data_IF_549369431395
#
_entry.id   IF_549369431395
#
_cell.length_a   1.000
_cell.length_b   1.000
_cell.length_c   1.000
_cell.angle_alpha   90.00
_cell.angle_beta   90.00
_cell.angle_gamma   90.00
#
_symmetry.space_group_name_H-M   'P 1'
#
loop_
_entity.id
_entity.type
_entity.pdbx_description
1 polymer ?
#
# COMPACT_ATOMS: atom_id res chain seq x y z
N UNK A 1 -15.76 49.05 -49.03
CA UNK A 1 -17.03 49.08 -48.23
C UNK A 1 -17.22 50.09 -47.68
N UNK A 2 -18.79 50.07 -47.81
CA UNK A 2 -19.76 51.52 -47.26
C UNK A 2 -19.91 51.87 -45.78
N UNK A 3 -19.37 53.30 -45.74
CA UNK A 3 -19.97 53.08 -44.14
C UNK A 3 -21.39 52.88 -43.77
N UNK A 4 -22.24 52.61 -44.23
CA UNK A 4 -23.26 52.12 -43.72
C UNK A 4 -23.72 50.45 -43.82
N UNK A 5 -22.40 49.95 -44.60
CA UNK A 5 -22.51 48.28 -44.28
C UNK A 5 -21.98 47.63 -42.99
N UNK A 6 -20.76 48.80 -42.00
CA UNK A 6 -20.31 48.40 -40.83
C UNK A 6 -21.56 48.09 -39.46
N UNK A 7 -22.30 49.31 -39.52
CA UNK A 7 -23.15 49.08 -38.58
C UNK A 7 -24.25 48.20 -38.84
N UNK A 8 -24.54 47.61 -40.19
CA UNK A 8 -25.43 46.46 -40.31
C UNK A 8 -24.67 44.40 -39.81
N UNK A 9 -23.48 44.70 -39.87
CA UNK A 9 -22.29 44.09 -39.62
C UNK A 9 -22.46 43.27 -38.65
N UNK A 10 -22.28 44.83 -37.80
CA UNK A 10 -21.60 44.08 -36.48
C UNK A 10 -23.16 44.34 -35.60
N UNK A 11 -24.60 44.99 -35.86
CA UNK A 11 -25.71 44.02 -35.49
C UNK A 11 -26.09 42.69 -36.05
N UNK A 12 -25.57 42.04 -36.73
CA UNK A 12 -26.10 40.76 -37.33
C UNK A 12 -25.26 39.83 -36.08
N UNK A 13 -23.75 40.05 -36.16
CA UNK A 13 -22.65 39.45 -35.52
C UNK A 13 -23.39 39.51 -33.88
N UNK A 14 -24.16 40.35 -33.20
CA UNK A 14 -24.24 40.98 -32.43
C UNK A 14 -25.29 40.01 -31.57
N UNK A 15 -26.62 39.82 -32.83
CA UNK A 15 -27.70 39.50 -32.95
C UNK A 15 -27.05 37.89 -32.78
N UNK A 16 -26.27 37.47 -33.63
CA UNK A 16 -25.92 36.25 -33.68
C UNK A 16 -25.00 35.64 -32.40
N UNK A 17 -24.28 36.49 -31.54
CA UNK A 17 -23.74 36.10 -30.06
C UNK A 17 -24.72 36.32 -29.24
N UNK A 18 -25.89 36.51 -29.37
CA UNK A 18 -26.86 36.68 -28.32
C UNK A 18 -27.58 35.37 -28.14
N UNK A 19 -28.14 35.18 -29.39
CA UNK A 19 -28.63 33.92 -29.55
C UNK A 19 -28.34 32.76 -29.60
N UNK A 20 -26.88 32.88 -30.17
CA UNK A 20 -25.72 31.71 -29.65
C UNK A 20 -25.65 31.51 -27.79
N UNK A 21 -25.46 32.82 -27.02
CA UNK A 21 -25.51 32.55 -25.40
C UNK A 21 -27.20 31.56 -25.17
N UNK A 22 -28.44 32.27 -25.45
CA UNK A 22 -29.21 31.94 -25.37
C UNK A 22 -29.60 30.64 -25.24
N UNK A 23 -29.04 29.99 -26.65
CA UNK A 23 -28.76 28.60 -26.94
C UNK A 23 -28.01 27.58 -25.91
N UNK A 24 -26.76 28.34 -25.67
CA UNK A 24 -25.97 27.72 -24.95
C UNK A 24 -26.98 27.52 -23.47
N UNK A 25 -27.05 28.78 -23.25
CA UNK A 25 -27.81 28.65 -21.99
C UNK A 25 -28.82 27.52 -21.36
N UNK A 26 -29.77 27.62 -22.33
CA UNK A 26 -31.09 26.62 -22.65
C UNK A 26 -31.06 24.87 -23.05
N UNK A 27 -29.14 24.93 -23.33
CA UNK A 27 -28.94 23.28 -23.04
C UNK A 27 -28.13 23.08 -22.00
N UNK A 28 -27.34 24.37 -21.46
CA UNK A 28 -26.77 23.81 -20.43
C UNK A 28 -28.01 23.89 -18.58
N UNK A 29 -29.57 24.65 -18.88
CA UNK A 29 -30.35 24.31 -18.51
C UNK A 29 -31.47 23.45 -18.87
N UNK A 30 -31.27 22.22 -19.74
CA UNK A 30 -31.98 21.41 -20.17
C UNK A 30 -32.68 20.29 -18.80
N UNK A 31 -33.54 19.56 -19.08
CA UNK A 31 -33.52 19.19 -17.74
C UNK A 31 -32.47 17.50 -17.58
N UNK A 32 -31.94 17.07 -18.79
CA UNK A 32 -30.91 15.92 -18.91
C UNK A 32 -29.99 16.63 -18.26
N UNK A 33 -29.33 18.09 -18.71
CA UNK A 33 -28.14 18.45 -18.04
C UNK A 33 -27.76 18.73 -16.55
N UNK A 34 -29.76 18.99 -16.03
CA UNK A 34 -29.18 19.09 -14.47
C UNK A 34 -29.44 17.80 -14.10
N UNK A 35 -29.86 17.09 -14.32
CA UNK A 35 -29.88 15.36 -13.95
C UNK A 35 -28.47 14.84 -13.86
N UNK A 36 -28.07 14.88 -15.35
CA UNK A 36 -26.03 14.92 -15.53
C UNK A 36 -25.67 15.24 -14.16
N UNK A 37 -25.84 16.57 -14.00
CA UNK A 37 -25.01 17.35 -13.11
C UNK A 37 -25.28 17.05 -11.36
N UNK A 38 -26.41 16.52 -11.07
CA UNK A 38 -27.06 16.14 -9.91
C UNK A 38 -26.42 14.89 -9.89
N UNK A 39 -26.06 13.73 -10.42
CA UNK A 39 -25.28 12.25 -10.60
C UNK A 39 -24.00 12.59 -10.35
N UNK A 40 -23.51 13.28 -11.38
CA UNK A 40 -22.21 13.75 -11.37
C UNK A 40 -21.85 14.22 -9.72
N UNK A 41 -22.96 15.59 -9.22
CA UNK A 41 -22.25 15.97 -7.85
C UNK A 41 -22.47 14.97 -6.67
N UNK A 42 -23.49 13.96 -6.61
CA UNK A 42 -23.49 13.01 -5.96
C UNK A 42 -22.43 11.87 -6.24
N UNK A 43 -22.11 11.48 -6.90
CA UNK A 43 -20.76 10.87 -7.40
C UNK A 43 -19.22 10.90 -7.04
N UNK A 44 -19.15 12.59 -7.16
CA UNK A 44 -18.20 13.47 -6.63
C UNK A 44 -18.10 12.83 -4.82
N UNK A 45 -19.69 13.67 -4.09
CA UNK A 45 -19.88 13.40 -2.84
C UNK A 45 -19.33 11.96 -2.16
N UNK A 46 -19.94 10.92 -2.90
CA UNK A 46 -19.51 9.87 -2.72
C UNK A 46 -18.09 9.22 -3.00
N UNK A 47 -17.08 9.64 -3.16
CA UNK A 47 -15.94 9.07 -3.42
C UNK A 47 -15.15 10.02 -2.75
N UNK A 48 -15.46 11.86 -2.76
CA UNK A 48 -14.32 12.72 -1.85
C UNK A 48 -15.43 13.12 -0.89
N UNK A 49 -15.77 12.46 -0.37
CA UNK A 49 -16.69 13.42 1.16
C UNK A 49 -15.27 13.58 2.26
N UNK A 50 -15.51 14.12 2.88
CA UNK A 50 -14.51 14.65 4.01
C UNK A 50 -15.38 14.44 5.30
N UNK A 51 -16.69 14.39 5.33
CA UNK A 51 -17.63 13.51 6.88
C UNK A 51 -17.45 12.51 6.94
N UNK A 52 -17.26 12.18 8.22
CA UNK A 52 -18.04 10.54 8.34
C UNK A 52 -19.21 10.62 8.84
N UNK A 53 -20.22 11.99 8.77
CA UNK A 53 -21.21 11.67 9.71
C UNK A 53 -21.97 10.87 9.60
N UNK A 54 -22.00 9.86 8.48
CA UNK A 54 -22.53 8.58 8.97
C UNK A 54 -21.48 7.43 8.14
N UNK A 55 -20.79 7.03 9.00
CA UNK A 55 -19.88 5.69 8.38
C UNK A 55 -20.66 4.83 7.57
N UNK A 56 -21.78 4.41 8.06
CA UNK A 56 -22.90 3.40 7.78
C UNK A 56 -23.00 3.70 6.06
N UNK A 57 -23.33 4.77 5.93
CA UNK A 57 -23.59 5.01 4.83
C UNK A 57 -22.77 4.94 3.08
N UNK A 58 -21.38 4.85 3.29
CA UNK A 58 -20.62 4.77 2.17
C UNK A 58 -19.08 4.05 2.76
N UNK A 59 -18.95 2.67 2.30
CA UNK A 59 -17.88 2.59 2.33
C UNK A 59 -16.95 2.37 1.60
N UNK A 60 -17.50 3.26 0.52
CA UNK A 60 -16.45 3.51 -0.95
C UNK A 60 -15.80 4.92 -0.83
N UNK A 61 -15.59 5.23 0.02
CA UNK A 61 -15.01 6.35 0.61
C UNK A 61 -13.44 6.39 0.10
N UNK A 62 -12.66 7.11 -0.23
CA UNK A 62 -11.26 7.34 -0.37
C UNK A 62 -10.31 7.74 1.08
N UNK A 63 -11.53 8.59 1.61
CA UNK A 63 -10.91 9.02 2.73
C UNK A 63 -11.30 8.02 3.82
N UNK A 64 -11.98 7.29 3.78
CA UNK A 64 -12.23 5.83 4.65
C UNK A 64 -11.32 4.97 4.73
N UNK A 65 -11.15 5.03 3.48
CA UNK A 65 -10.13 4.02 3.22
C UNK A 65 -8.68 4.25 3.24
N UNK A 66 -8.23 5.21 3.21
CA UNK A 66 -7.20 6.10 3.75
C UNK A 66 -7.06 5.86 5.47
N UNK A 67 -8.27 5.98 5.67
CA UNK A 67 -8.30 5.89 7.28
C UNK A 67 -7.84 5.02 8.12
N UNK A 68 -8.64 3.54 6.98
CA UNK A 68 -8.74 2.01 7.19
C UNK A 68 -7.19 1.79 7.23
N UNK A 69 -6.56 2.00 6.69
CA UNK A 69 -4.50 1.81 6.18
C UNK A 69 -4.37 2.52 7.66
N UNK A 70 -4.15 3.70 7.75
CA UNK A 70 -3.81 4.29 8.92
C UNK A 70 -4.61 3.69 10.08
N UNK A 71 -5.12 3.05 10.28
CA UNK A 71 -6.12 2.52 11.86
C UNK A 71 -5.20 2.08 12.48
N UNK A 72 -4.12 0.93 12.02
CA UNK A 72 -3.68 -0.18 12.69
C UNK A 72 -1.95 0.96 13.47
N UNK A 73 -1.51 2.41 13.30
CA UNK A 73 -0.68 3.28 13.75
C UNK A 73 -1.19 4.18 14.53
N UNK A 74 -2.85 4.21 14.18
CA UNK A 74 -3.35 5.24 14.93
C UNK A 74 -3.47 5.60 16.69
N UNK A 75 -3.59 6.35 17.43
CA UNK A 75 -4.03 5.45 18.96
C UNK A 75 -5.16 4.94 18.88
N UNK A 76 -4.61 3.81 19.87
CA UNK A 76 -5.57 2.80 19.97
C UNK A 76 -5.49 1.75 18.68
N UNK A 77 -4.74 1.94 17.61
CA UNK A 77 -4.49 0.85 16.47
C UNK A 77 -3.64 -0.19 17.06
N UNK A 78 -3.93 -1.15 16.65
CA UNK A 78 -2.62 -2.37 16.73
C UNK A 78 -1.41 -2.45 17.15
N UNK A 79 -0.82 -2.15 15.94
CA UNK A 79 0.45 -1.34 15.98
C UNK A 79 0.79 -0.28 16.89
N UNK A 80 0.23 0.50 17.03
CA UNK A 80 0.14 1.38 17.94
C UNK A 80 0.03 0.88 19.75
N UNK A 81 -0.94 0.35 20.11
CA UNK A 81 -0.99 -0.62 21.54
C UNK A 81 0.28 -1.51 21.51
N UNK A 82 1.01 -2.21 20.56
CA UNK A 82 2.33 -3.06 20.38
C UNK A 82 3.14 -2.22 20.68
N UNK A 83 3.21 -1.02 20.19
CA UNK A 83 4.49 0.11 20.61
C UNK A 83 4.58 0.72 22.11
N UNK A 84 3.11 0.87 22.26
CA UNK A 84 2.85 1.30 24.03
C UNK A 84 3.28 0.73 24.79
N UNK A 85 3.10 -0.82 24.36
CA UNK A 85 3.36 -2.13 25.74
C UNK A 85 4.68 -2.30 25.49
N UNK A 86 5.24 -2.13 24.37
CA UNK A 86 6.56 -2.12 24.11
C UNK A 86 7.60 -0.96 25.05
N UNK A 87 6.92 -0.06 25.25
CA UNK A 87 7.27 0.99 25.87
C UNK A 87 7.28 0.93 27.38
N UNK A 88 6.89 -0.18 27.80
CA UNK A 88 6.79 -0.42 29.14
C UNK A 88 8.42 -1.53 29.59
N UNK A 89 8.61 -1.13 30.73
CA UNK A 89 9.55 -2.22 31.37
C UNK A 89 9.26 -3.91 31.40
N UNK A 90 10.11 -4.23 30.62
CA UNK A 90 9.70 -5.50 30.82
C UNK A 90 9.47 -6.49 31.80
N UNK A 91 10.58 -5.87 33.04
CA UNK A 91 10.10 -6.58 34.37
C UNK A 91 9.48 -6.13 35.11
N UNK A 92 8.59 -5.32 34.78
CA UNK A 92 7.36 -4.31 35.75
C UNK A 92 5.67 -5.37 35.21
N UNK A 93 5.37 -5.52 36.12
CA UNK A 93 3.72 -6.49 36.00
C UNK A 93 2.86 -5.18 35.74
N UNK A 94 2.99 -4.27 35.65
CA UNK A 94 2.31 -2.75 35.36
C UNK A 94 2.87 -1.75 34.72
N UNK A 95 2.27 -1.04 34.17
CA UNK A 95 2.83 0.79 33.86
C UNK A 95 2.65 1.34 34.87
N UNK A 96 3.97 2.34 34.74
CA UNK A 96 4.09 3.24 35.87
C UNK A 96 2.62 4.36 36.37
N UNK A 97 3.09 4.66 35.14
CA UNK A 97 1.54 6.13 35.48
C UNK A 97 0.11 5.10 35.26
N UNK A 98 -0.80 5.74 36.21
CA UNK A 98 -1.99 5.49 36.08
C UNK A 98 -2.89 5.52 34.40
N UNK A 99 -2.30 6.57 33.71
CA UNK A 99 -3.45 6.66 32.62
C UNK A 99 -2.63 5.37 31.52
N UNK A 100 -1.64 5.02 31.62
CA UNK A 100 -1.15 3.65 30.63
C UNK A 100 -1.29 2.66 31.24
N UNK A 101 -1.70 2.69 32.37
CA UNK A 101 -2.47 1.10 32.91
C UNK A 101 -4.11 1.08 32.35
N UNK A 102 -4.68 2.18 32.23
CA UNK A 102 -6.09 2.07 32.35
C UNK A 102 -5.78 2.00 30.21
N UNK A 103 -5.00 2.67 29.68
CA UNK A 103 -5.07 2.39 28.13
C UNK A 103 -4.36 0.66 28.32
N UNK A 104 -3.74 0.28 28.63
CA UNK A 104 -3.21 -1.19 28.96
C UNK A 104 -3.87 -2.12 28.39
N UNK A 105 -4.90 -1.83 29.67
CA UNK A 105 -6.13 -2.39 30.35
C UNK A 105 -7.25 -2.42 28.90
N UNK A 106 -7.24 -1.76 28.13
CA UNK A 106 -8.33 -2.01 26.76
C UNK A 106 -7.85 -2.89 25.87
N UNK A 107 -6.80 -2.77 26.03
CA UNK A 107 -6.16 -3.61 24.46
C UNK A 107 -5.38 -5.13 25.34
N UNK A 108 -5.27 -5.25 26.51
CA UNK A 108 -4.28 -6.22 27.20
C UNK A 108 -5.70 -7.08 27.86
N UNK A 109 -6.88 -7.04 27.62
CA UNK A 109 -7.99 -7.97 28.10
C UNK A 109 -8.64 -8.43 27.14
N UNK A 110 -9.42 -8.98 27.25
CA UNK A 110 -10.32 -10.39 26.34
C UNK A 110 -9.97 -11.26 25.80
N UNK A 111 -9.96 -11.40 24.34
CA UNK A 111 -9.30 -12.48 23.49
C UNK A 111 -7.74 -12.12 23.61
N UNK A 112 -7.45 -11.20 23.22
CA UNK A 112 -5.48 -10.67 23.91
C UNK A 112 -5.18 -11.31 24.41
N UNK A 113 -5.99 -11.09 25.88
CA UNK A 113 -5.14 -11.47 27.08
C UNK A 113 -5.64 -12.96 27.59
N UNK A 114 -6.85 -13.65 26.77
CA UNK A 114 -6.83 -15.50 27.01
C UNK A 114 -5.27 -15.70 26.03
N UNK A 115 -5.03 -15.49 24.78
CA UNK A 115 -3.98 -15.50 23.76
C UNK A 115 -2.90 -15.15 24.61
N UNK A 116 -2.36 -14.47 25.60
CA UNK A 116 -1.46 -13.98 26.05
C UNK A 116 -1.51 -15.30 27.11
N UNK A 117 -1.98 -15.33 27.80
CA UNK A 117 -1.94 -16.57 28.91
C UNK A 117 -1.54 -17.70 28.58
N UNK A 118 -2.04 -18.25 27.20
CA UNK A 118 -1.88 -19.49 26.69
C UNK A 118 -0.31 -19.06 25.87
N UNK A 119 0.20 -18.04 25.19
CA UNK A 119 1.43 -18.10 25.02
C UNK A 119 2.46 -18.41 26.46
N UNK A 120 2.14 -17.62 27.32
CA UNK A 120 2.42 -17.67 28.55
C UNK A 120 2.85 -18.64 28.72
N UNK A 121 1.99 -19.47 29.45
CA UNK A 121 1.99 -21.32 29.20
C UNK A 121 2.72 -22.04 28.42
N UNK A 122 2.47 -22.45 27.17
CA UNK A 122 3.09 -22.60 25.87
C UNK A 122 4.52 -22.39 26.49
N UNK A 123 4.89 -21.24 26.43
CA UNK A 123 6.80 -20.90 26.74
C UNK A 123 6.76 -21.41 28.30
N UNK A 124 6.84 -22.07 29.75
CA UNK A 124 6.72 -22.63 31.01
C UNK A 124 6.30 -24.15 30.39
N UNK A 125 5.79 -25.08 29.42
CA UNK A 125 5.53 -26.02 29.15
C UNK A 125 6.63 -26.43 28.39
N UNK A 126 7.04 -25.57 27.52
CA UNK A 126 8.23 -25.88 26.73
C UNK A 126 9.97 -25.91 26.50
N UNK A 127 9.62 -26.31 28.22
CA UNK A 127 11.18 -26.76 28.67
C UNK A 127 12.51 -25.53 28.54
N UNK A 128 11.95 -24.72 27.66
CA UNK A 128 13.21 -23.26 27.56
C UNK A 128 13.63 -23.06 29.02
N UNK A 129 15.16 -23.25 28.84
CA UNK A 129 16.17 -23.66 30.26
C UNK A 129 15.67 -23.34 31.41
N UNK A 130 16.51 -23.89 32.16
CA UNK A 130 16.21 -24.13 34.06
C UNK A 130 16.44 -22.83 34.66
N UNK A 131 16.63 -21.88 33.74
CA UNK A 131 16.31 -20.03 34.78
C UNK A 131 16.26 -19.09 33.53
N UNK A 132 14.90 -18.95 33.45
CA UNK A 132 14.06 -17.94 32.82
C UNK A 132 14.01 -16.86 33.59
N UNK A 133 14.55 -15.28 33.65
CA UNK A 133 13.37 -14.59 34.87
C UNK A 133 11.92 -14.19 34.41
N UNK A 134 11.41 -14.66 36.36
CA UNK A 134 10.11 -14.53 35.98
C UNK A 134 8.93 -13.62 35.14
N UNK A 135 9.60 -12.96 34.73
CA UNK A 135 8.81 -11.73 34.10
C UNK A 135 8.71 -12.12 32.62
N UNK A 136 9.85 -12.88 32.12
CA UNK A 136 9.95 -13.80 30.57
C UNK A 136 8.73 -13.52 29.69
N UNK A 137 8.60 -14.91 30.71
CA UNK A 137 6.87 -15.54 30.01
C UNK A 137 6.16 -15.12 29.85
N UNK A 138 5.63 -14.23 30.48
CA UNK A 138 3.90 -13.04 31.00
C UNK A 138 4.44 -12.27 29.84
N UNK A 139 5.93 -11.18 29.79
CA UNK A 139 6.00 -10.63 28.76
C UNK A 139 6.45 -10.95 27.60
N UNK A 140 7.12 -11.74 26.50
CA UNK A 140 6.92 -12.57 25.42
C UNK A 140 4.67 -13.01 25.05
N UNK A 141 4.75 -13.63 26.21
CA UNK A 141 3.22 -13.75 25.56
C UNK A 141 2.28 -12.58 25.54
N UNK A 142 2.39 -11.50 26.02
CA UNK A 142 1.85 -10.32 25.29
C UNK A 142 2.55 -9.53 24.20
N UNK A 143 3.65 -9.52 23.93
CA UNK A 143 4.11 -9.30 23.08
C UNK A 143 3.83 -9.84 21.44
N UNK A 144 3.49 -11.49 21.58
CA UNK A 144 3.14 -12.27 21.09
C UNK A 144 1.44 -12.21 20.79
N UNK A 145 0.86 -12.23 21.57
CA UNK A 145 -0.70 -11.45 21.00
C UNK A 145 -1.21 -10.61 20.79
N UNK A 146 -0.18 -9.36 21.07
CA UNK A 146 -0.28 -7.94 20.40
C UNK A 146 0.02 -7.90 19.00
N UNK A 147 1.38 -8.67 18.81
CA UNK A 147 1.56 -8.89 17.15
C UNK A 147 0.77 -9.75 16.47
N UNK A 148 -0.22 -10.74 17.01
CA UNK A 148 -0.93 -11.58 16.42
C UNK A 148 -2.22 -10.32 16.07
N UNK A 149 -2.60 -9.38 16.39
CA UNK A 149 -3.70 -8.51 16.07
C UNK A 149 -3.15 -7.47 15.30
N UNK A 150 -1.95 -7.01 15.44
CA UNK A 150 -1.00 -6.61 14.22
C UNK A 150 -0.92 -7.87 12.84
N UNK A 151 -0.20 -8.72 13.06
CA UNK A 151 -0.74 -9.60 11.84
C UNK A 151 -1.96 -9.95 11.20
N UNK A 152 -3.33 -10.22 11.85
CA UNK A 152 -4.36 -10.17 11.03
C UNK A 152 -4.70 -8.68 10.59
N UNK A 153 -4.88 -7.65 11.64
CA UNK A 153 -5.26 -6.63 10.40
C UNK A 153 -4.05 -5.96 9.30
N UNK A 154 -2.71 -6.50 9.59
CA UNK A 154 -1.98 -6.38 8.22
C UNK A 154 -2.22 -7.17 7.25
N UNK A 155 -2.91 -8.66 7.30
CA UNK A 155 -3.10 -9.33 6.29
C UNK A 155 -4.10 -9.18 6.02
N UNK A 156 -5.35 -8.68 6.35
CA UNK A 156 -6.42 -7.80 5.92
C UNK A 156 -6.34 -6.97 5.08
N UNK A 157 -5.51 -5.68 5.53
CA UNK A 157 -5.04 -4.12 4.89
C UNK A 157 -4.46 -5.07 3.48
N UNK A 158 -3.85 -5.42 3.31
CA UNK A 158 -2.88 -6.14 2.31
C UNK A 158 -3.60 -7.17 1.26
N UNK A 159 -4.69 -8.03 1.54
CA UNK A 159 -5.07 -8.96 1.00
C UNK A 159 -4.38 -9.86 0.05
N UNK A 160 -2.94 -9.65 0.14
CA UNK A 160 -2.22 -10.98 -0.26
C UNK A 160 -3.19 -12.47 -0.54
N UNK A 161 -3.02 -13.30 -1.71
CA UNK A 161 -3.33 -14.37 -1.59
C UNK A 161 -2.93 -15.40 -0.28
N UNK A 162 -3.74 -16.08 -0.02
CA UNK A 162 -3.63 -17.15 1.37
C UNK A 162 -3.01 -17.84 0.60
N UNK A 163 -2.57 -18.74 -0.52
CA UNK A 163 -1.65 -19.42 -1.01
C UNK A 163 -0.04 -19.12 -1.69
N UNK A 164 0.12 -17.52 -0.98
CA UNK A 164 1.40 -16.97 -1.03
C UNK A 164 1.99 -16.51 0.38
N UNK A 165 1.61 -16.86 1.24
CA UNK A 165 1.73 -16.72 2.47
C UNK A 165 1.48 -17.75 3.35
N UNK A 166 2.60 -17.84 4.29
CA UNK A 166 2.60 -19.24 5.39
C UNK A 166 2.14 -18.75 6.58
N UNK A 167 2.16 -17.36 7.13
CA UNK A 167 1.21 -16.21 8.17
C UNK A 167 -0.58 -16.92 8.26
N UNK A 168 -0.27 -17.54 9.64
CA UNK A 168 -2.18 -17.66 10.02
C UNK A 168 -3.02 -16.61 9.71
N UNK A 169 -3.72 -17.03 8.93
CA UNK A 169 -4.75 -15.79 8.57
C UNK A 169 -6.20 -16.25 9.65
N UNK A 170 -6.62 -15.09 10.14
CA UNK A 170 -7.88 -14.94 10.99
C UNK A 170 -9.53 -15.17 10.00
N UNK A 171 -10.24 -15.43 10.35
CA UNK A 171 -11.46 -15.45 9.45
C UNK A 171 -12.03 -13.79 8.77
N UNK A 172 -11.27 -13.56 7.63
CA UNK A 172 -12.03 -12.45 7.36
C UNK A 172 -12.62 -12.04 6.12
N UNK A 173 -13.64 -12.18 5.86
CA UNK A 173 -14.97 -11.96 5.03
C UNK A 173 -14.37 -9.94 4.25
N UNK A 174 -13.76 -9.40 4.43
CA UNK A 174 -13.30 -7.78 4.35
C UNK A 174 -12.19 -7.75 3.30
N UNK A 175 -12.84 -6.76 2.68
CA UNK A 175 -12.04 -6.31 1.48
C UNK A 175 -10.41 -5.96 1.81
N UNK A 176 -9.47 -5.94 0.89
CA UNK A 176 -8.42 -5.45 1.33
C UNK A 176 -7.97 -3.60 0.54
N UNK A 177 -7.70 -3.05 1.23
CA UNK A 177 -7.38 -1.39 0.52
C UNK A 177 -7.17 -1.08 -1.00
N UNK A 178 -6.36 -1.84 -1.47
CA UNK A 178 -6.32 -2.16 -3.10
C UNK A 178 -8.04 -2.15 -3.64
N UNK A 179 -8.71 -3.19 -3.53
CA UNK A 179 -9.72 -3.56 -3.80
C UNK A 179 -11.00 -2.66 -3.67
N UNK A 180 -10.83 -2.34 -2.17
CA UNK A 180 -11.68 -1.15 -1.95
C UNK A 180 -11.07 -0.22 -2.48
N UNK A 181 -10.50 0.20 -3.18
CA UNK A 181 -9.83 1.48 -3.81
C UNK A 181 -10.52 1.16 -5.50
N UNK A 182 -10.41 0.39 -5.60
CA UNK A 182 -10.71 0.12 -7.23
C UNK A 182 -12.46 0.23 -7.06
N UNK A 183 -13.11 -0.47 -5.81
CA UNK A 183 -14.58 -0.76 -6.13
C UNK A 183 -15.16 0.76 -5.62
N UNK A 184 -14.26 2.06 -5.00
CA UNK A 184 -15.05 3.26 -5.01
C UNK A 184 -14.52 3.80 -6.46
N UNK A 185 -13.87 3.33 -6.96
CA UNK A 185 -13.55 4.40 -8.51
C UNK A 185 -14.61 3.65 -9.30
N UNK A 186 -14.93 2.54 -9.07
CA UNK A 186 -16.07 1.72 -9.96
C UNK A 186 -17.47 2.36 -9.96
N UNK A 187 -17.53 2.33 -8.23
CA UNK A 187 -18.91 2.64 -8.44
C UNK A 187 -19.08 4.42 -8.60
N UNK A 188 -18.22 5.22 -8.26
CA UNK A 188 -17.93 6.36 -8.65
C UNK A 188 -18.51 6.20 -10.51
N UNK A 189 -17.69 5.85 -10.82
CA UNK A 189 -18.23 5.47 -12.62
C UNK A 189 -19.58 5.14 -13.20
N UNK A 190 -20.02 4.01 -12.33
CA UNK A 190 -21.63 4.00 -12.28
C UNK A 190 -22.50 4.97 -12.00
N UNK A 191 -21.91 5.85 -10.99
CA UNK A 191 -22.81 6.89 -10.95
C UNK A 191 -22.71 8.27 -11.89
N UNK A 192 -21.20 8.51 -12.32
CA UNK A 192 -21.30 9.33 -13.55
C UNK A 192 -21.74 9.41 -14.28
N UNK A 193 -22.02 7.77 -15.14
CA UNK A 193 -22.21 7.25 -16.40
C UNK A 193 -23.45 6.56 -15.67
N UNK A 194 -24.66 6.91 -15.68
CA UNK A 194 -25.62 5.73 -15.38
C UNK A 194 -26.08 4.41 -16.26
N UNK A 195 -25.77 3.93 -16.16
CA UNK A 195 -26.10 2.14 -16.75
C UNK A 195 -27.62 1.95 -17.60
N UNK A 196 -27.45 2.38 -19.06
CA UNK A 196 -28.87 2.55 -19.88
C UNK A 196 -28.39 3.47 -20.92
N UNK A 197 -27.39 4.04 -21.28
CA UNK A 197 -27.56 4.54 -22.55
C UNK A 197 -26.14 3.60 -23.26
N UNK A 198 -26.85 3.49 -24.53
CA UNK A 198 -26.01 2.37 -25.29
C UNK A 198 -24.64 1.60 -25.10
N UNK A 199 -24.20 0.37 -25.09
CA UNK A 199 -22.81 -0.20 -24.90
C UNK A 199 -22.07 0.41 -25.86
N UNK A 200 -22.23 1.20 -27.08
CA UNK A 200 -21.66 1.19 -27.88
C UNK A 200 -20.69 2.80 -27.65
N UNK A 201 -21.07 3.41 -26.37
CA UNK A 201 -20.49 4.91 -26.04
C UNK A 201 -19.49 4.71 -25.49
N UNK A 202 -19.38 3.60 -24.23
CA UNK A 202 -18.67 3.01 -23.52
C UNK A 202 -16.79 3.63 -23.32
N UNK A 203 -16.15 3.32 -24.48
CA UNK A 203 -14.51 3.89 -24.83
C UNK A 203 -14.07 5.23 -24.50
N UNK A 204 -15.11 6.45 -25.35
CA UNK A 204 -15.36 8.01 -24.66
C UNK A 204 -15.23 8.24 -23.31
N UNK A 205 -16.47 7.29 -22.86
CA UNK A 205 -16.63 7.59 -21.40
C UNK A 205 -15.76 6.92 -20.13
N UNK A 206 -15.13 6.06 -20.62
CA UNK A 206 -14.17 5.66 -19.62
C UNK A 206 -12.68 6.52 -19.72
N UNK A 207 -12.64 7.38 -20.94
CA UNK A 207 -11.58 7.97 -20.96
C UNK A 207 -11.98 9.40 -19.87
N UNK A 208 -13.45 10.33 -20.09
CA UNK A 208 -14.00 11.31 -19.47
C UNK A 208 -13.50 11.14 -18.46
N UNK A 209 -14.10 9.98 -17.66
CA UNK A 209 -13.76 9.15 -16.60
C UNK A 209 -12.56 9.49 -15.63
N UNK A 210 -11.59 9.17 -16.45
CA UNK A 210 -10.13 8.96 -16.59
C UNK A 210 -9.65 10.32 -16.03
N UNK A 211 -9.69 11.28 -17.14
CA UNK A 211 -9.04 13.10 -17.49
C UNK A 211 -9.73 13.80 -16.11
N UNK A 212 -10.94 13.25 -15.98
CA UNK A 212 -12.15 14.75 -15.02
C UNK A 212 -10.98 13.77 -13.73
N UNK A 213 -10.84 12.41 -13.30
CA UNK A 213 -10.40 11.91 -11.77
C UNK A 213 -8.52 12.32 -11.66
N UNK A 214 -7.74 12.44 -12.70
CA UNK A 214 -6.37 12.96 -13.08
C UNK A 214 -6.16 14.18 -12.81
N UNK A 215 -7.19 15.33 -13.17
CA UNK A 215 -7.34 16.71 -13.44
C UNK A 215 -8.10 17.39 -11.87
N UNK A 216 -8.54 16.01 -10.97
CA UNK A 216 -9.40 16.85 -9.86
C UNK A 216 -8.71 16.85 -8.98
N UNK A 217 -7.93 17.95 -8.25
CA UNK A 217 -6.92 18.12 -7.04
C UNK A 217 -7.59 17.29 -5.89
N UNK A 218 -8.44 17.52 -5.93
CA UNK A 218 -9.41 16.22 -4.51
C UNK A 218 -8.81 15.14 -4.02
N UNK A 219 -9.19 14.26 -5.62
CA UNK A 219 -8.71 12.71 -5.73
C UNK A 219 -7.21 12.77 -5.65
N UNK A 220 -6.31 13.17 -6.28
CA UNK A 220 -4.81 13.73 -5.91
C UNK A 220 -4.72 13.73 -4.57
N UNK A 221 -5.34 14.73 -3.92
CA UNK A 221 -5.24 14.45 -2.02
C UNK A 221 -5.13 13.23 -1.73
N UNK A 222 -6.64 12.81 -2.26
CA UNK A 222 -6.79 11.77 -1.41
C UNK A 222 -6.29 10.36 -1.65
N UNK A 223 -5.86 10.18 -2.91
CA UNK A 223 -4.45 9.14 -3.36
C UNK A 223 -3.19 9.55 -2.89
N UNK A 224 -2.50 10.39 -2.73
CA UNK A 224 -1.73 11.20 -1.86
C UNK A 224 -1.50 10.31 -0.11
N UNK A 225 -2.62 11.18 -0.04
CA UNK A 225 -3.22 10.18 1.70
C UNK A 225 -3.25 8.63 1.42
N UNK A 226 -3.44 7.41 0.76
CA UNK A 226 -3.37 6.34 0.85
C UNK A 226 -1.90 5.79 0.58
N UNK A 227 -0.98 6.46 -0.45
CA UNK A 227 0.27 6.24 -0.47
C UNK A 227 0.72 6.57 0.67
N UNK A 228 0.78 7.94 1.37
CA UNK A 228 1.33 8.17 2.97
C UNK A 228 0.88 7.01 4.07
N UNK A 229 -0.73 6.60 4.22
CA UNK A 229 -0.20 5.54 4.84
C UNK A 229 0.23 4.56 4.73
N UNK A 230 0.65 3.89 3.26
CA UNK A 230 1.35 2.49 3.33
C UNK A 230 2.96 3.21 3.54
N UNK A 231 2.93 3.76 3.43
CA UNK A 231 4.81 4.60 3.47
C UNK A 231 5.02 4.71 5.52
N UNK A 232 3.52 5.29 6.02
CA UNK A 232 3.85 5.10 7.28
C UNK A 232 3.97 3.66 8.16
N UNK A 233 2.88 2.95 7.32
CA UNK A 233 2.92 1.31 7.91
C UNK A 233 3.96 0.82 7.53
N UNK A 234 4.50 0.76 6.18
CA UNK A 234 5.92 -0.05 6.37
C UNK A 234 6.84 0.55 7.34
N UNK A 235 6.87 2.00 7.56
CA UNK A 235 8.16 2.68 8.11
C UNK A 235 7.78 2.11 9.89
N UNK A 236 6.40 1.91 10.23
CA UNK A 236 6.14 1.70 11.83
C UNK A 236 6.11 0.23 11.64
N UNK A 237 6.21 -0.74 10.75
CA UNK A 237 6.76 -1.88 11.00
C UNK A 237 8.22 -1.91 10.39
N UNK A 238 9.38 -1.44 10.08
CA UNK A 238 10.87 -1.70 10.38
C UNK A 238 11.45 -0.60 11.48
N UNK A 239 10.67 -0.05 11.90
CA UNK A 239 10.98 0.88 13.49
C UNK A 239 10.89 -0.14 14.58
N UNK A 240 10.18 -1.80 14.68
CA UNK A 240 10.32 -2.42 15.48
C UNK A 240 11.57 -3.37 15.39
N UNK A 241 12.51 -3.31 14.25
CA UNK A 241 13.53 -3.93 14.57
C UNK A 241 14.63 -3.70 14.91
N UNK A 242 14.54 -2.12 15.56
CA UNK A 242 15.14 -1.34 16.59
C UNK A 242 14.99 -1.30 17.60
N UNK A 243 13.45 -1.62 18.22
CA UNK A 243 12.90 -1.33 19.47
C UNK A 243 13.85 -1.91 20.39
N UNK A 244 14.28 -1.63 21.48
CA UNK A 244 15.30 -2.56 22.37
C UNK A 244 13.99 -3.37 23.18
N UNK A 245 12.96 -3.03 23.47
CA UNK A 245 11.96 -4.25 24.12
C UNK A 245 11.28 -5.27 22.88
N UNK A 246 11.35 -4.68 21.51
CA UNK A 246 11.16 -6.21 20.77
C UNK A 246 12.02 -7.06 20.62
N UNK A 247 13.40 -6.60 20.54
CA UNK A 247 14.40 -7.26 20.37
C UNK A 247 14.82 -8.28 21.70
N UNK A 248 14.67 -7.40 23.19
CA UNK A 248 14.31 -8.52 24.35
C UNK A 248 13.75 -9.80 23.84
N UNK A 249 12.37 -9.04 23.13
CA UNK A 249 11.00 -10.26 22.91
C UNK A 249 11.48 -11.31 22.16
N UNK A 250 12.01 -10.84 21.03
CA UNK A 250 12.88 -11.82 20.05
C UNK A 250 14.28 -12.58 20.40
N UNK A 251 14.73 -12.28 21.19
CA UNK A 251 15.85 -12.98 21.93
C UNK A 251 15.11 -14.55 22.63
N UNK A 252 14.00 -14.06 23.05
CA UNK A 252 13.16 -15.68 23.98
C UNK A 252 12.41 -16.05 23.04
N UNK A 253 12.04 -15.24 21.89
CA UNK A 253 11.28 -16.34 20.80
C UNK A 253 11.50 -15.68 19.65
N UNK A 254 12.26 -16.52 18.65
CA UNK A 254 12.96 -16.05 17.66
C UNK A 254 12.08 -15.83 16.50
N UNK A 255 11.21 -16.61 16.31
CA UNK A 255 10.20 -17.08 15.26
C UNK A 255 9.31 -15.44 15.02
N UNK A 256 9.25 -14.33 16.26
CA UNK A 256 8.70 -13.11 16.08
C UNK A 256 9.20 -12.67 15.01
N UNK A 257 10.75 -12.59 14.80
CA UNK A 257 11.45 -11.94 13.82
C UNK A 257 11.12 -12.53 12.33
N UNK A 258 11.21 -13.79 12.46
CA UNK A 258 10.83 -14.36 11.05
C UNK A 258 9.53 -13.90 10.67
N UNK A 259 8.65 -13.87 11.52
CA UNK A 259 7.55 -13.09 10.81
C UNK A 259 6.70 -12.06 10.90
N UNK A 260 8.16 -10.99 12.01
CA UNK A 260 8.24 -10.08 11.43
C UNK A 260 8.48 -9.34 9.99
N UNK A 261 9.96 -10.45 9.42
CA UNK A 261 9.97 -10.02 8.30
C UNK A 261 9.24 -10.39 7.58
N UNK A 262 8.73 -11.69 7.00
CA UNK A 262 7.69 -11.94 6.58
C UNK A 262 6.53 -11.24 6.24
N UNK A 263 5.93 -10.84 7.19
CA UNK A 263 4.81 -9.60 7.36
C UNK A 263 5.08 -8.32 6.52
N UNK A 264 6.66 -8.01 7.00
CA UNK A 264 6.91 -6.36 6.42
C UNK A 264 7.15 -6.31 4.84
N UNK A 265 7.54 -7.99 4.07
CA UNK A 265 7.97 -8.09 3.16
C UNK A 265 6.51 -7.92 2.62
N UNK A 266 5.36 -8.70 2.98
CA UNK A 266 3.84 -8.94 2.38
C UNK A 266 3.26 -7.16 2.30
N UNK A 267 3.51 -6.17 3.18
CA UNK A 267 3.05 -5.25 3.68
C UNK A 267 3.96 -3.49 2.29
N UNK A 268 5.19 -4.21 1.91
CA UNK A 268 5.89 -3.57 0.54
C UNK A 268 4.85 -4.22 -0.40
N UNK A 269 4.94 -6.10 -0.54
CA UNK A 269 4.50 -6.28 -1.54
C UNK A 269 3.79 -5.78 -2.14
N UNK A 270 2.06 -5.27 -0.97
CA UNK A 270 1.32 -4.75 -1.46
C UNK A 270 1.33 -3.49 -1.61
N UNK A 271 2.12 -2.85 -1.75
CA UNK A 271 2.50 -1.03 -1.71
C UNK A 271 3.14 -1.46 -3.39
N UNK A 272 3.69 -2.24 -3.81
CA UNK A 272 4.25 -2.65 -4.69
C UNK A 272 3.06 -3.03 -6.11
N UNK A 273 2.35 -3.77 -5.74
CA UNK A 273 1.04 -4.54 -6.15
C UNK A 273 0.24 -3.46 -6.74
N UNK A 274 -0.72 -3.08 -5.71
CA UNK A 274 -1.60 -1.60 -5.97
C UNK A 274 -0.85 -0.69 -6.93
N UNK A 275 0.13 -0.41 -6.54
CA UNK A 275 0.66 0.89 -7.38
C UNK A 275 0.71 0.40 -8.93
N UNK A 276 1.06 -0.79 -9.17
CA UNK A 276 1.02 -1.56 -10.67
C UNK A 276 -0.33 -2.02 -11.34
N UNK A 277 -1.54 -2.21 -10.35
CA UNK A 277 -3.06 -2.37 -10.90
C UNK A 277 -3.03 -1.29 -11.31
N UNK A 278 -4.34 -1.23 -12.56
CA UNK A 278 -5.32 -0.29 -12.87
C UNK A 278 -6.36 -0.32 -11.71
N UNK A 279 -6.66 1.53 -11.31
CA UNK A 279 -7.36 1.81 -10.17
C UNK A 279 -8.89 1.62 -11.30
N UNK A 280 -9.17 1.59 -12.41
CA UNK A 280 -10.00 1.56 -13.39
C UNK A 280 -10.54 0.00 -14.10
N UNK A 281 -9.52 -1.13 -13.01
CA UNK A 281 -9.73 -2.15 -14.13
C UNK A 281 -11.04 -3.02 -13.98
N UNK A 282 -12.51 -2.63 -12.79
CA UNK A 282 -13.58 -2.86 -12.61
C UNK A 282 -14.63 -2.12 -13.51
N UNK A 283 -13.91 -1.16 -14.15
CA UNK A 283 -15.08 0.60 -14.55
C UNK A 283 -14.70 -0.20 -16.34
N UNK A 284 -15.59 -0.98 -16.44
CA UNK A 284 -16.13 -2.04 -17.21
C UNK A 284 -15.24 -2.82 -18.50
N UNK A 285 -15.70 -4.00 -19.20
CA UNK A 285 -15.17 -4.95 -19.81
C UNK A 285 -14.65 -4.98 -21.25
N UNK A 286 -14.39 -3.19 -21.28
CA UNK A 286 -13.07 -3.28 -22.18
C UNK A 286 -12.16 -2.73 -21.87
N UNK A 287 -11.37 -3.17 -23.03
CA UNK A 287 -9.63 -2.90 -23.05
C UNK A 287 -9.46 -1.39 -23.23
N UNK A 288 -9.49 -0.40 -22.01
CA UNK A 288 -9.27 0.78 -22.23
C UNK A 288 -8.17 1.37 -21.28
N UNK A 289 -7.99 2.76 -21.49
CA UNK A 289 -6.85 3.56 -20.45
C UNK A 289 -7.36 3.44 -19.19
N UNK A 290 -6.42 3.05 -18.11
CA UNK A 290 -6.11 3.32 -16.97
C UNK A 290 -5.95 4.31 -16.01
N UNK A 291 -6.04 4.07 -14.64
CA UNK A 291 -5.06 5.12 -14.07
C UNK A 291 -4.26 3.90 -13.02
N UNK A 292 -2.96 3.85 -13.49
CA UNK A 292 -1.87 3.67 -12.45
C UNK A 292 -1.47 4.71 -11.39
N UNK A 293 -1.88 4.87 -10.21
CA UNK A 293 -1.62 5.70 -9.37
C UNK A 293 0.16 5.56 -8.98
N UNK A 294 1.02 6.58 -9.30
CA UNK A 294 2.33 6.31 -8.81
C UNK A 294 2.19 7.40 -8.02
N UNK A 295 3.16 7.97 -6.99
CA UNK A 295 3.30 8.80 -5.92
C UNK A 295 5.15 9.21 -6.79
N UNK A 296 5.40 10.38 -6.50
CA UNK A 296 7.03 10.85 -6.97
C UNK A 296 8.07 9.85 -6.29
N UNK A 297 8.80 9.12 -7.42
CA UNK A 297 9.79 8.78 -6.63
C UNK A 297 11.25 9.12 -7.07
N UNK A 298 12.11 9.11 -6.57
CA UNK A 298 13.44 9.27 -6.89
C UNK A 298 14.51 7.84 -7.35
N UNK A 299 14.97 7.74 -8.64
CA UNK A 299 15.48 6.45 -8.23
C UNK A 299 17.15 6.60 -8.40
N UNK A 300 17.38 5.65 -8.19
CA UNK A 300 19.11 4.93 -8.11
C UNK A 300 19.15 4.39 -8.78
N UNK A 301 20.20 4.71 -9.77
CA UNK A 301 20.83 3.78 -10.96
C UNK A 301 21.97 3.55 -11.39
N UNK A 302 23.12 3.60 -10.19
CA UNK A 302 24.16 3.29 -10.29
C UNK A 302 24.37 2.15 -9.88
N UNK A 303 23.47 1.13 -9.56
CA UNK A 303 23.38 -0.21 -9.83
C UNK A 303 23.94 -0.57 -11.45
N UNK A 304 25.11 -1.59 -11.64
CA UNK A 304 25.38 -2.13 -13.13
C UNK A 304 24.83 -3.11 -13.28
N UNK A 305 24.86 -3.21 -14.64
CA UNK A 305 23.57 -4.53 -14.97
C UNK A 305 24.30 -5.47 -14.71
N UNK A 306 23.60 -6.56 -14.07
CA UNK A 306 23.67 -7.68 -13.20
C UNK A 306 23.77 -8.94 -14.37
N UNK A 307 24.68 -9.89 -14.41
CA UNK A 307 24.74 -11.22 -15.15
C UNK A 307 24.90 -12.60 -14.25
N UNK A 308 24.36 -13.38 -14.48
CA UNK A 308 24.48 -14.36 -13.40
C UNK A 308 23.86 -15.48 -13.94
N UNK A 309 23.21 -17.06 -13.28
CA UNK A 309 23.04 -18.11 -13.70
C UNK A 309 21.88 -18.75 -12.80
N UNK A 310 20.66 -18.62 -12.88
CA UNK A 310 19.87 -19.37 -12.51
C UNK A 310 19.62 -21.54 -12.41
N UNK A 311 19.48 -21.65 -11.53
CA UNK A 311 20.11 -23.03 -11.44
C UNK A 311 18.39 -23.85 -11.22
N UNK A 312 17.81 -24.13 -12.23
CA UNK A 312 16.62 -25.22 -11.54
C UNK A 312 17.06 -26.44 -11.60
N UNK A 313 16.22 -27.25 -10.51
CA UNK A 313 16.39 -28.65 -9.66
C UNK A 313 15.95 -29.41 -10.69
N UNK A 314 14.99 -28.95 -11.81
CA UNK A 314 14.25 -30.00 -12.38
C UNK A 314 15.17 -29.40 -14.48
N UNK A 315 16.19 -28.59 -14.37
CA UNK A 315 16.00 -28.68 -15.84
C UNK A 315 17.46 -28.50 -16.53
N UNK A 316 18.12 -29.34 -16.66
CA UNK A 316 19.91 -30.02 -16.82
C UNK A 316 20.00 -28.44 -17.72
N UNK A 317 19.52 -27.65 -18.21
CA UNK A 317 19.95 -26.19 -18.98
C UNK A 317 20.51 -25.13 -17.80
N UNK A 318 22.18 -24.34 -17.91
CA UNK A 318 21.65 -23.51 -16.81
C UNK A 318 21.29 -21.98 -17.69
N UNK A 319 20.18 -21.77 -17.43
CA UNK A 319 19.18 -20.33 -17.60
C UNK A 319 20.22 -19.23 -17.26
N UNK A 320 20.83 -18.43 -17.91
CA UNK A 320 21.23 -17.04 -17.74
C UNK A 320 20.26 -15.93 -17.87
N UNK A 321 20.78 -15.21 -16.45
CA UNK A 321 19.88 -13.64 -16.60
C UNK A 321 20.40 -12.46 -16.89
N UNK A 322 19.73 -11.59 -16.85
CA UNK A 322 20.12 -10.53 -17.49
C UNK A 322 19.61 -9.16 -16.87
N UNK A 323 20.12 -8.56 -15.58
CA UNK A 323 18.96 -7.82 -14.72
C UNK A 323 19.75 -6.38 -14.75
N UNK A 324 18.76 -5.50 -14.82
CA UNK A 324 19.25 -3.84 -14.11
C UNK A 324 18.24 -3.89 -13.32
N UNK A 325 18.45 -3.37 -12.42
CA UNK A 325 17.45 -2.56 -10.95
C UNK A 325 17.92 -1.33 -10.90
N UNK A 326 17.05 -0.87 -10.53
CA UNK A 326 16.89 0.89 -10.01
C UNK A 326 15.88 0.29 -9.20
N UNK A 327 16.39 1.46 -7.78
CA UNK A 327 16.39 1.54 -6.52
C UNK A 327 14.96 2.66 -6.61
N UNK A 328 13.81 2.49 -6.56
CA UNK A 328 12.67 4.46 -6.31
C UNK A 328 12.84 4.59 -4.99
N UNK A 329 12.58 5.62 -4.57
CA UNK A 329 12.45 6.00 -3.00
C UNK A 329 11.98 7.19 -2.96
N UNK A 330 11.56 7.99 -1.88
CA UNK A 330 10.53 8.74 -1.51
C UNK A 330 11.12 10.26 -2.33
N UNK A 331 10.69 11.04 -2.90
CA UNK A 331 11.47 12.56 -3.84
C UNK A 331 11.72 12.85 -2.60
N UNK A 332 12.97 13.36 -3.20
CA UNK A 332 13.52 14.27 -2.28
C UNK A 332 14.14 13.91 -1.10
N UNK A 333 13.89 12.00 -0.97
CA UNK A 333 14.76 11.30 0.46
C UNK A 333 16.05 11.68 0.41
N UNK A 334 17.37 12.88 0.55
CA UNK A 334 18.68 12.65 0.51
C UNK A 334 19.46 11.65 1.39
N UNK A 335 18.38 11.56 2.05
CA UNK A 335 19.24 10.83 3.15
C UNK A 335 19.36 9.28 2.93
N UNK A 336 18.29 8.70 2.37
CA UNK A 336 18.38 7.08 1.63
C UNK A 336 19.13 7.18 0.12
N UNK A 337 18.82 8.15 -0.23
CA UNK A 337 20.16 8.50 -1.68
C UNK A 337 21.33 8.48 -0.77
N UNK A 338 22.02 9.26 0.13
CA UNK A 338 23.22 9.03 0.49
C UNK A 338 23.88 8.05 1.21
N UNK A 339 22.75 7.09 1.71
CA UNK A 339 23.30 5.54 1.78
C UNK A 339 23.41 5.04 1.13
N UNK A 340 22.60 4.80 -0.39
CA UNK A 340 22.76 4.25 -1.16
C UNK A 340 24.11 4.12 -2.08
N UNK A 341 24.23 5.98 -2.25
CA UNK A 341 25.82 6.38 -3.01
C UNK A 341 26.89 5.32 -2.03
N UNK A 342 26.45 5.46 -0.73
CA UNK A 342 27.73 4.66 -0.09
C UNK A 342 27.96 3.52 -0.10
N UNK A 343 27.01 2.58 -0.51
CA UNK A 343 26.90 1.19 -0.74
C UNK A 343 26.65 0.84 -2.18
N UNK A 344 27.12 1.33 -2.55
CA UNK A 344 27.15 0.83 -3.96
C UNK A 344 27.59 -0.65 -4.59
N UNK A 345 28.65 -0.96 -4.39
CA UNK A 345 29.37 -2.23 -4.19
C UNK A 345 28.56 -3.22 -3.78
N UNK A 346 28.41 -3.62 -2.47
CA UNK A 346 27.40 -4.13 -1.39
C UNK A 346 26.22 -4.07 -2.53
N UNK A 347 25.66 -3.09 -2.76
CA UNK A 347 23.96 -3.49 -3.57
C UNK A 347 24.27 -4.42 -4.98
N UNK A 348 25.77 -4.02 -5.62
CA UNK A 348 25.57 -4.51 -6.30
C UNK A 348 25.91 -6.18 -6.32
N UNK A 349 26.66 -6.73 -5.49
CA UNK A 349 27.00 -8.10 -4.48
C UNK A 349 25.46 -8.76 -4.64
N UNK A 350 24.74 -8.10 -3.63
CA UNK A 350 23.74 -7.91 -2.97
C UNK A 350 22.69 -8.40 -4.16
N UNK A 351 22.24 -7.84 -4.97
CA UNK A 351 21.26 -8.35 -5.81
C UNK A 351 21.98 -9.45 -7.15
N UNK A 352 23.65 -9.46 -7.69
CA UNK A 352 23.89 -10.83 -8.41
C UNK A 352 23.37 -11.81 -7.36
N UNK A 353 23.70 -12.26 -5.58
CA UNK A 353 23.25 -12.76 -4.85
C UNK A 353 21.92 -13.29 -4.89
N UNK A 354 21.03 -12.32 -4.63
CA UNK A 354 19.89 -12.63 -4.70
C UNK A 354 19.22 -13.25 -6.29
N UNK A 355 19.48 -12.40 -7.24
CA UNK A 355 18.92 -13.26 -8.75
C UNK A 355 19.92 -14.52 -8.61
N UNK A 356 20.56 -15.03 -8.39
CA UNK A 356 21.37 -16.22 -8.59
C UNK A 356 20.68 -17.42 -7.76
N UNK A 357 20.07 -16.68 -6.59
CA UNK A 357 19.16 -17.60 -5.46
C UNK A 357 17.68 -17.83 -5.87
N UNK A 358 17.27 -17.49 -7.06
CA UNK A 358 15.89 -17.54 -7.60
C UNK A 358 15.74 -18.30 -8.40
N UNK A 359 14.63 -19.39 -8.59
CA UNK A 359 14.13 -20.54 -9.41
C UNK A 359 13.41 -19.46 -10.71
N UNK A 360 13.54 -20.46 -11.97
CA UNK A 360 12.28 -20.03 -12.93
C UNK A 360 11.07 -19.78 -12.96
N UNK A 361 10.43 -20.81 -11.49
CA UNK A 361 8.92 -20.48 -11.22
C UNK A 361 8.78 -19.35 -10.70
N UNK A 362 9.79 -18.50 -10.06
CA UNK A 362 9.69 -16.88 -9.26
C UNK A 362 9.82 -16.08 -10.41
N UNK A 363 9.71 -16.12 -11.62
CA UNK A 363 9.73 -15.66 -12.82
C UNK A 363 9.02 -16.07 -13.96
N UNK A 364 8.17 -17.08 -13.51
CA UNK A 364 6.80 -17.74 -14.34
C UNK A 364 5.47 -17.47 -14.27
N UNK A 365 4.79 -16.79 -15.53
CA UNK A 365 3.52 -16.45 -15.53
C UNK A 365 2.60 -17.57 -15.30
N UNK A 366 1.84 -17.77 -13.75
CA UNK A 366 0.26 -18.37 -13.66
C UNK A 366 -0.45 -17.17 -13.11
N UNK A 367 -1.62 -17.67 -12.54
CA UNK A 367 -2.08 -17.11 -11.12
C UNK A 367 -1.57 -16.77 -10.34
N UNK A 368 -1.97 -15.27 -9.87
CA UNK A 368 -1.09 -14.37 -8.98
C UNK A 368 -0.05 -14.15 -9.64
N UNK A 369 0.47 -14.28 -10.84
CA UNK A 369 1.87 -13.56 -11.57
C UNK A 369 1.88 -11.82 -10.79
N UNK A 370 1.39 -11.04 -10.68
CA UNK A 370 1.55 -10.13 -10.12
C UNK A 370 1.69 -9.38 -8.78
N UNK A 371 0.80 -10.46 -8.21
CA UNK A 371 1.09 -10.92 -6.41
C UNK A 371 2.93 -11.28 -6.42
N UNK A 372 3.31 -12.65 -7.01
CA UNK A 372 4.82 -13.02 -7.10
C UNK A 372 5.46 -11.86 -7.49
N UNK A 373 5.52 -11.51 -8.09
CA UNK A 373 6.46 -10.14 -8.64
C UNK A 373 6.30 -9.15 -7.52
N UNK A 374 5.18 -8.68 -7.03
CA UNK A 374 5.49 -7.69 -6.19
C UNK A 374 5.76 -8.41 -4.91
N UNK A 375 5.88 -9.40 -4.38
CA UNK A 375 6.44 -10.59 -3.42
C UNK A 375 7.79 -10.72 -3.44
N UNK A 376 8.44 -10.63 -5.00
CA UNK A 376 9.70 -10.68 -5.59
C UNK A 376 10.34 -9.66 -5.34
N UNK A 377 9.71 -8.71 -5.92
CA UNK A 377 10.40 -6.85 -5.59
C UNK A 377 10.36 -6.30 -4.05
N UNK A 378 9.58 -6.68 -3.27
CA UNK A 378 9.20 -6.58 -1.86
C UNK A 378 10.59 -7.53 -0.87
N UNK A 379 10.90 -8.29 -1.38
CA UNK A 379 11.88 -9.11 -0.88
C UNK A 379 12.96 -9.01 -1.22
N UNK A 380 13.84 -8.46 -2.46
CA UNK A 380 14.90 -7.24 -2.58
C UNK A 380 15.14 -6.19 -2.42
N UNK A 381 13.73 -5.38 -1.64
CA UNK A 381 14.09 -3.93 -1.25
C UNK A 381 14.09 -4.40 0.70
N UNK A 382 13.15 -5.75 1.05
CA UNK A 382 13.39 -6.00 2.53
C UNK A 382 14.59 -5.87 3.18
N UNK A 383 15.37 -6.78 2.98
CA UNK A 383 16.79 -6.56 3.27
C UNK A 383 17.73 -4.98 3.20
N UNK A 384 17.63 -4.25 2.20
CA UNK A 384 18.08 -2.91 1.88
C UNK A 384 17.20 -2.21 2.94
N UNK A 385 15.95 -2.21 3.68
CA UNK A 385 15.32 -1.60 4.46
C UNK A 385 15.81 -1.59 5.94
N UNK A 386 16.35 -3.40 6.19
CA UNK A 386 16.25 -3.90 7.02
C UNK A 386 17.99 -3.08 7.41
N UNK A 387 18.93 -2.94 6.43
CA UNK A 387 19.74 -2.09 7.00
C UNK A 387 19.64 -0.35 6.88
N UNK A 388 19.21 -0.20 6.41
CA UNK A 388 18.96 1.66 6.04
C UNK A 388 18.17 2.21 7.62
N UNK A 389 17.21 1.11 7.87
CA UNK A 389 16.34 1.48 9.47
C UNK A 389 16.75 1.56 10.44
N UNK A 390 18.32 0.53 10.37
CA UNK A 390 19.21 0.47 11.74
C UNK A 390 20.14 1.93 11.85
N UNK A 391 20.56 2.50 10.80
CA UNK A 391 21.12 3.70 10.68
C UNK A 391 20.01 4.65 10.77
N UNK A 392 18.97 4.64 10.24
CA UNK A 392 18.18 5.84 10.02
C UNK A 392 16.79 5.80 10.39
N UNK A 393 16.11 5.82 11.35
CA UNK A 393 14.58 5.32 11.79
C UNK A 393 13.49 6.08 10.80
N UNK A 394 12.60 5.46 9.98
CA UNK A 394 11.95 5.98 9.17
C UNK A 394 10.54 6.98 9.66
N UNK A 395 9.93 7.46 9.18
CA UNK A 395 9.79 8.92 9.31
C UNK A 395 10.22 10.36 9.51
N UNK A 396 11.53 9.48 10.69
CA UNK A 396 11.94 10.92 10.95
C UNK A 396 12.73 11.75 9.76
N UNK A 397 12.84 12.93 9.81
CA UNK A 397 12.87 14.09 8.86
C UNK A 397 12.62 13.72 7.41
N UNK A 398 11.73 12.65 7.24
CA UNK A 398 10.74 12.26 5.55
C UNK A 398 12.01 11.06 5.55
N UNK A 399 12.35 9.95 5.64
CA UNK A 399 13.31 9.11 5.46
C UNK A 399 12.12 7.80 5.59
N UNK A 400 12.55 7.27 4.41
CA UNK A 400 11.45 5.77 4.24
C UNK A 400 11.74 4.61 3.61
N UNK A 401 12.63 5.02 3.09
CA UNK A 401 13.53 3.68 3.09
C UNK A 401 13.29 3.59 1.19
N UNK A 402 13.76 2.28 0.27
CA UNK A 402 13.47 2.02 -0.84
C UNK A 402 11.91 1.28 -0.89
N UNK A 403 11.07 2.07 -1.57
CA UNK A 403 9.96 1.45 -2.12
C UNK A 403 9.56 1.13 -3.27
N UNK A 404 10.30 0.83 -4.38
CA UNK A 404 10.34 0.45 -5.78
C UNK A 404 11.34 0.07 -5.88
N UNK A 405 11.13 -1.27 -6.58
CA UNK A 405 11.97 -1.92 -7.28
C UNK A 405 11.91 -2.41 -8.86
N UNK A 406 12.30 -1.28 -9.56
CA UNK A 406 12.09 -0.55 -11.46
C UNK A 406 12.97 -1.87 -12.07
N UNK A 407 12.69 -3.03 -12.00
CA UNK A 407 13.41 -4.19 -13.13
C UNK A 407 13.31 -3.72 -14.59
N UNK A 408 13.90 -3.63 -15.21
CA UNK A 408 14.45 -3.16 -16.89
C UNK A 408 14.35 -4.34 -17.54
N UNK A 409 14.73 -5.71 -17.44
CA UNK A 409 14.32 -6.48 -17.88
C UNK A 409 15.42 -7.83 -17.15
N UNK A 410 14.66 -8.80 -17.73
CA UNK A 410 15.23 -10.06 -16.85
C UNK A 410 15.09 -11.59 -18.03
N UNK A 411 16.48 -11.22 -19.25
CA UNK A 411 16.21 -11.84 -20.21
C UNK A 411 16.56 -13.58 -19.71
N UNK A 412 15.90 -14.18 -19.78
CA UNK A 412 16.22 -15.96 -19.69
C UNK A 412 16.51 -16.65 -20.49
N UNK A 413 17.78 -16.74 -20.94
CA UNK A 413 18.59 -18.07 -22.35
C UNK A 413 18.55 -19.21 -21.95
N UNK A 414 17.84 -19.89 -22.10
CA UNK A 414 18.05 -21.87 -22.52
C UNK A 414 19.07 -22.05 -22.93
N UNK A 415 20.30 -22.84 -22.72
CA UNK A 415 21.57 -22.59 -23.80
C UNK A 415 20.16 -24.14 -24.22
N UNK A 416 20.59 -24.34 -25.80
CA UNK A 416 19.56 -25.39 -26.25
C UNK A 416 20.23 -26.77 -26.51
#
# INVERSE_FOLDING_TARGET
MSRKTIPILMASIAVLLIVLVVIVVFMLNSPDFRVARQFRSTALKTLLSRSPDSPEDNPLNLNLIAKDLHKPCETGGSLDNLYHFLSKDPGRRDFAGAGDRRRSAGYSGGATGIRAEQYTADMMASGVPEKLPEWVPEYVGKVRALFDNVRNDLLVITGIPESLTDLPRGDSSERSITRDTEAAVEHFAMMWLPRGETKATYSPDRQEIRDFLIGNRRFGKRMEGIDDGWKELAASMYNLLRNPRWLIAVHYYPELESELDELTRIVLAADIFRRHEDLMKLVADTDGPGIMWLPEFSYYKNIPELTGQIRSADVEDVTIFFAKVNLGYSFRDGRTQSWLNRRKDWLTDYFNVFFSEKELSDFSSVDDAEWRLALLKGGGLHEINKKIVITLPFGTKKVYGVRDLALVKVNLLTNP
#
